data_IF_000251418445
#
_entry.id   IF_000251418445
#
_cell.length_a   1.000
_cell.length_b   1.000
_cell.length_c   1.000
_cell.angle_alpha   90.00
_cell.angle_beta   90.00
_cell.angle_gamma   90.00
#
_symmetry.space_group_name_H-M   'P 1'
#
loop_
_entity.id
_entity.type
_entity.pdbx_description
1 polymer ?
#
# COMPACT_ATOMS: atom_id res chain seq x y z
N UNK A 1 -14.60 -16.45 2.62
CA UNK A 1 -14.45 -14.97 1.77
C UNK A 1 -14.48 -14.05 2.55
N UNK A 2 -14.73 -13.86 3.63
CA UNK A 2 -15.21 -12.59 4.83
C UNK A 2 -13.98 -11.75 5.07
N UNK A 3 -12.95 -13.12 5.37
CA UNK A 3 -11.56 -12.82 6.05
C UNK A 3 -10.54 -12.13 5.78
N UNK A 4 -10.11 -12.30 4.02
CA UNK A 4 -9.55 -11.48 2.94
C UNK A 4 -9.71 -10.38 3.17
N UNK A 5 -10.86 -10.24 2.91
CA UNK A 5 -11.59 -8.38 2.39
C UNK A 5 -10.83 -7.75 3.87
N UNK A 6 -11.16 -8.37 5.16
CA UNK A 6 -10.43 -7.59 6.25
C UNK A 6 -9.64 -7.39 6.10
N UNK A 7 -8.40 -8.52 5.86
CA UNK A 7 -6.93 -8.13 5.92
C UNK A 7 -6.39 -6.88 5.63
N UNK A 8 -7.11 -7.33 3.35
CA UNK A 8 -6.87 -5.94 2.51
C UNK A 8 -7.24 -4.59 3.21
N UNK A 9 -7.95 -4.86 3.84
CA UNK A 9 -8.81 -3.23 4.02
C UNK A 9 -7.54 -2.95 5.16
N UNK A 10 -7.39 -3.30 6.42
CA UNK A 10 -6.21 -3.02 7.55
C UNK A 10 -5.05 -3.07 6.49
N UNK A 11 -4.51 -3.34 5.90
CA UNK A 11 -3.46 -3.22 5.07
C UNK A 11 -3.45 -1.83 4.33
N UNK A 12 -4.18 -1.74 3.58
CA UNK A 12 -4.35 0.03 3.28
C UNK A 12 -4.49 0.70 4.07
N UNK A 13 -5.59 0.83 5.36
CA UNK A 13 -5.35 1.97 6.37
C UNK A 13 -3.91 2.00 6.84
N UNK A 14 -3.34 0.67 7.21
CA UNK A 14 -2.13 0.86 8.13
C UNK A 14 -1.10 1.51 6.88
N UNK A 15 -1.20 1.22 5.58
CA UNK A 15 -0.20 1.99 4.52
C UNK A 15 -0.50 3.07 4.39
N UNK A 16 -2.08 3.69 4.49
CA UNK A 16 -2.14 5.02 4.10
C UNK A 16 -1.82 6.14 5.23
N UNK A 17 -1.77 5.56 6.57
CA UNK A 17 -1.49 6.32 7.53
C UNK A 17 0.01 6.39 7.97
N UNK A 18 0.77 5.00 7.09
CA UNK A 18 2.48 5.08 7.54
C UNK A 18 2.36 5.75 6.50
N UNK A 19 2.25 5.94 5.03
CA UNK A 19 2.57 6.79 4.17
C UNK A 19 2.72 8.20 4.47
N UNK A 20 1.42 8.97 4.85
CA UNK A 20 1.37 10.06 5.70
C UNK A 20 2.60 10.40 6.50
N UNK A 21 2.99 9.79 7.22
CA UNK A 21 3.83 9.49 8.17
C UNK A 21 5.22 10.20 7.83
N UNK A 22 5.52 8.67 6.90
CA UNK A 22 6.94 8.95 6.07
C UNK A 22 7.31 9.60 5.22
N UNK A 23 6.36 9.94 4.56
CA UNK A 23 6.56 11.17 3.35
C UNK A 23 6.25 12.41 3.59
N UNK A 24 5.24 12.74 4.98
CA UNK A 24 5.01 13.94 5.24
C UNK A 24 3.87 14.52 4.19
N UNK A 25 3.19 13.92 3.93
CA UNK A 25 1.77 14.30 3.17
C UNK A 25 1.26 15.28 4.16
N UNK A 26 1.23 16.17 3.06
CA UNK A 26 0.03 17.23 4.15
C UNK A 26 -1.65 16.77 3.89
N UNK A 27 -2.48 16.44 3.15
CA UNK A 27 -3.38 16.23 2.91
C UNK A 27 -3.78 14.89 2.71
N UNK A 28 -3.39 14.12 2.79
CA UNK A 28 -3.75 12.46 3.00
C UNK A 28 -4.47 11.57 1.97
N UNK A 29 -4.43 11.85 0.78
CA UNK A 29 -5.19 11.43 -0.03
C UNK A 29 -3.91 10.85 -0.65
N UNK A 30 -4.29 9.32 -0.21
CA UNK A 30 -3.76 8.09 -0.83
C UNK A 30 -4.21 7.43 -1.44
N UNK A 31 -4.36 6.78 -2.56
CA UNK A 31 -4.48 5.43 -3.10
C UNK A 31 -3.99 4.33 -3.24
N UNK A 32 -3.94 3.32 -2.98
CA UNK A 32 -3.50 2.05 -2.35
C UNK A 32 -3.99 0.68 -3.35
N UNK A 33 -2.97 0.06 -3.73
CA UNK A 33 -3.38 -1.18 -4.00
C UNK A 33 -2.65 -2.56 -3.49
N UNK A 34 -3.45 -3.35 -2.85
CA UNK A 34 -2.74 -4.88 -2.58
C UNK A 34 -2.43 -6.02 -3.13
N UNK A 35 -1.04 -6.53 -3.06
CA UNK A 35 -0.99 -7.82 -3.66
C UNK A 35 -0.47 -8.56 -2.46
N UNK A 36 -1.27 -9.57 -2.55
CA UNK A 36 -0.63 -10.82 -1.57
C UNK A 36 0.67 -11.15 -2.31
N UNK A 37 1.80 -11.71 -1.92
CA UNK A 37 2.28 -12.37 -2.26
C UNK A 37 1.92 -14.25 -2.39
N UNK A 38 2.44 -15.14 -3.47
CA UNK A 38 2.11 -16.03 -3.83
C UNK A 38 2.71 -16.69 -3.21
N UNK A 39 3.82 -16.97 -2.95
CA UNK A 39 4.83 -17.50 -2.02
C UNK A 39 5.01 -17.20 -0.45
N UNK A 40 4.37 -16.41 -0.05
CA UNK A 40 4.53 -16.38 1.31
C UNK A 40 3.01 -15.51 1.26
N UNK A 41 2.08 -16.29 2.25
CA UNK A 41 0.72 -15.61 2.61
C UNK A 41 0.86 -14.46 3.90
N UNK A 42 1.72 -14.30 4.48
CA UNK A 42 2.35 -13.62 5.32
C UNK A 42 3.12 -12.02 5.25
N UNK A 43 3.19 -12.14 3.46
CA UNK A 43 3.80 -11.11 2.89
C UNK A 43 3.05 -10.60 1.97
N UNK A 44 2.99 -9.31 1.66
CA UNK A 44 2.08 -8.23 0.99
C UNK A 44 2.46 -7.29 0.44
N UNK A 45 2.70 -6.67 -0.70
CA UNK A 45 2.85 -5.85 -1.75
C UNK A 45 1.61 -4.49 -1.30
N UNK A 46 1.80 -3.62 -1.03
CA UNK A 46 1.58 -2.40 -1.32
C UNK A 46 1.89 -1.11 -1.83
N UNK A 47 1.48 -1.16 -3.47
CA UNK A 47 1.72 0.13 -4.70
C UNK A 47 0.59 1.05 -4.26
N UNK A 48 1.21 2.48 -4.20
CA UNK A 48 0.32 3.72 -3.35
C UNK A 48 0.84 4.34 -3.83
N UNK A 49 -0.10 5.77 -4.42
CA UNK A 49 -0.01 7.18 -5.07
C UNK A 49 -0.44 8.17 -4.03
N UNK A 50 0.73 9.27 -3.34
CA UNK A 50 -0.08 9.97 -3.02
C UNK A 50 -0.31 11.43 -3.57
N UNK A 51 -1.42 12.12 -3.39
CA UNK A 51 -1.80 13.40 -4.29
C UNK A 51 -0.16 14.44 -4.35
N UNK A 52 0.25 14.74 -3.65
CA UNK A 52 1.45 15.39 -3.27
C UNK A 52 2.87 14.63 -3.84
N UNK A 53 2.48 13.06 -4.81
CA UNK A 53 3.90 12.87 -4.75
C UNK A 53 3.54 12.71 -6.52
N UNK A 54 5.35 12.87 -7.31
CA UNK A 54 5.16 12.61 -8.64
C UNK A 54 5.41 11.29 -9.11
N UNK A 55 5.24 10.46 -8.48
CA UNK A 55 5.92 8.70 -8.88
C UNK A 55 5.16 8.16 -7.49
N UNK A 56 4.91 6.62 -7.97
CA UNK A 56 4.08 5.53 -7.45
C UNK A 56 5.65 5.01 -6.26
N UNK A 57 4.95 4.35 -5.13
CA UNK A 57 5.64 4.25 -4.28
C UNK A 57 5.23 2.79 -4.39
N UNK A 58 5.78 1.72 -3.82
CA UNK A 58 5.89 0.21 -3.04
C UNK A 58 6.38 0.33 -1.97
N UNK A 59 5.68 -0.67 -0.77
CA UNK A 59 5.97 -0.78 0.17
C UNK A 59 5.52 -2.26 0.70
N UNK A 60 6.40 -3.11 1.51
CA UNK A 60 6.17 -4.54 1.78
C UNK A 60 5.61 -4.57 3.29
N UNK A 61 4.56 -5.35 3.39
CA UNK A 61 3.57 -5.48 4.40
C UNK A 61 3.82 -6.60 5.22
N UNK A 62 4.21 -6.96 5.88
CA UNK A 62 4.29 -8.41 7.02
C UNK A 62 3.36 -8.37 7.67
N UNK A 63 2.70 -9.59 7.85
CA UNK A 63 1.95 -10.21 8.90
C UNK A 63 2.29 -10.77 9.90
N UNK A 64 1.77 -11.06 11.14
CA UNK A 64 2.09 -12.17 12.40
C UNK A 64 1.23 -12.19 12.77
N UNK A 65 0.82 -13.51 12.63
CA UNK A 65 -0.71 -14.05 13.19
C UNK A 65 -1.97 -13.44 12.70
N UNK A 66 -1.71 -12.79 11.37
CA UNK A 66 -3.26 -12.17 11.04
C UNK A 66 -2.94 -10.80 11.27
N UNK A 67 -1.45 -10.09 11.43
CA UNK A 67 -1.66 -8.91 12.12
C UNK A 67 -0.30 -8.16 11.85
N UNK A 68 -0.26 -6.82 11.11
CA UNK A 68 0.43 -6.28 10.58
C UNK A 68 1.90 -6.40 11.58
N UNK A 69 2.54 -6.51 11.56
CA UNK A 69 4.38 -6.84 12.06
C UNK A 69 5.22 -5.98 11.77
N UNK A 70 5.35 -5.60 10.37
CA UNK A 70 5.80 -4.26 9.59
C UNK A 70 5.62 -3.77 8.67
N UNK A 71 5.84 -2.40 8.36
CA UNK A 71 5.91 -2.06 6.57
C UNK A 71 6.87 -1.39 6.43
N UNK A 72 7.75 -1.86 5.34
CA UNK A 72 8.91 -1.25 5.03
C UNK A 72 8.72 -0.96 3.28
N UNK A 73 9.52 0.48 3.18
CA UNK A 73 9.66 1.47 2.03
C UNK A 73 10.27 0.58 1.02
N UNK A 74 9.81 -0.22 -0.08
CA UNK A 74 10.68 -0.66 -1.26
C UNK A 74 11.06 0.12 -2.05
N UNK A 75 10.78 1.62 -2.21
CA UNK A 75 10.86 2.76 -2.47
C UNK A 75 9.56 3.13 -3.91
N UNK A 76 10.81 3.37 -5.45
CA UNK A 76 10.03 3.51 -6.15
C UNK A 76 9.08 2.49 -6.94
N UNK A 77 7.93 2.97 -7.14
CA UNK A 77 7.02 1.79 -7.76
C UNK A 77 6.62 1.96 -9.17
N UNK A 78 6.05 0.69 -9.89
CA UNK A 78 5.75 1.20 -10.87
C UNK A 78 3.68 1.18 -10.69
N UNK A 79 2.68 1.70 -11.18
CA UNK A 79 1.37 1.46 -11.38
C UNK A 79 0.98 0.06 -11.44
N UNK A 80 0.16 -0.39 -10.85
CA UNK A 80 -0.90 -2.13 -11.60
C UNK A 80 -1.13 -2.05 -12.85
N UNK A 81 -0.90 -2.83 -13.54
CA UNK A 81 -1.99 -2.73 -15.13
C UNK A 81 -2.66 -2.42 -15.21
N UNK A 82 -3.05 -1.33 -16.54
CA UNK A 82 -3.90 -0.61 -16.76
C UNK A 82 -4.69 0.25 -15.73
N UNK A 83 -3.77 0.86 -14.85
CA UNK A 83 -3.86 1.40 -13.90
C UNK A 83 -3.02 3.11 -14.12
N UNK A 84 -3.52 4.50 -14.60
CA UNK A 84 -3.08 5.96 -15.18
C UNK A 84 -2.62 6.27 -13.65
N UNK A 85 -1.67 6.76 -13.62
CA UNK A 85 -2.03 8.36 -11.91
C UNK A 85 -3.26 8.31 -11.76
N UNK A 86 -3.71 8.40 -10.43
CA UNK A 86 -4.98 8.95 -10.46
C UNK A 86 -5.30 10.20 -10.55
N UNK A 87 -4.34 11.32 -10.42
CA UNK A 87 -4.91 12.56 -11.24
C UNK A 87 -4.35 13.25 -12.25
N UNK A 88 -4.00 12.38 -13.07
CA UNK A 88 -3.91 13.00 -14.63
C UNK A 88 -5.65 12.70 -14.71
N UNK A 89 -5.60 14.21 -15.32
CA UNK A 89 -7.17 14.49 -16.11
C UNK A 89 -7.47 13.52 -17.50
#
# INVERSE_FOLDING_TARGET
MDEIVGVEQQIRTAVDSWAEGYFHLANGEVVSFVFADEDDMDRYIVVFAAREMTEWQAAEVWLENGRIASINSLGEGAPPDGVSWPWEE
#
